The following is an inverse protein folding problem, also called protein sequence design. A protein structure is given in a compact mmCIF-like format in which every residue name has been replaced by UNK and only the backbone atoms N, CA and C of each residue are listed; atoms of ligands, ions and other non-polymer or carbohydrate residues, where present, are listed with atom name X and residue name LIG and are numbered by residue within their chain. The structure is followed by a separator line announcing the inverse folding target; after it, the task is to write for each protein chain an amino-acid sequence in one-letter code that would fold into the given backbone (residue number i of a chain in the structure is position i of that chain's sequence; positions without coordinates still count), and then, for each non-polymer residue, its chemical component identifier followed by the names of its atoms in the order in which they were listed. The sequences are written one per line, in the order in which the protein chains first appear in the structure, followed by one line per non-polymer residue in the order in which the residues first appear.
data_IF_543565644017
#
_entry.id   IF_543565644017
#
_cell.length_a   1.000
_cell.length_b   1.000
_cell.length_c   1.000
_cell.angle_alpha   90.00
_cell.angle_beta   90.00
_cell.angle_gamma   90.00
#
_symmetry.space_group_name_H-M   'P 1'
#
loop_
_entity.id
_entity.type
_entity.pdbx_description
1 polymer ?
#
# COMPACT_ATOMS: atom_id res chain seq x y z
N UNK A 1 -6.38 -5.47 -35.78
CA UNK A 1 -6.82 -7.24 -35.87
C UNK A 1 -6.92 -7.92 -34.68
N UNK A 2 -5.50 -7.22 -33.87
CA UNK A 2 -5.31 -8.32 -32.84
C UNK A 2 -5.63 -7.39 -31.42
N UNK A 3 -6.65 -6.55 -31.13
CA UNK A 3 -7.29 -5.36 -30.55
C UNK A 3 -8.57 -6.62 -29.99
N UNK A 4 -9.29 -6.97 -30.69
CA UNK A 4 -10.18 -7.72 -30.48
C UNK A 4 -9.91 -9.38 -29.92
N UNK A 5 -8.67 -9.46 -29.80
CA UNK A 5 -8.21 -10.77 -29.44
C UNK A 5 -7.74 -10.17 -27.55
N UNK A 6 -7.05 -9.06 -27.58
CA UNK A 6 -7.33 -8.63 -26.10
C UNK A 6 -8.59 -7.99 -25.19
N UNK A 7 -9.37 -7.56 -26.02
CA UNK A 7 -10.69 -7.47 -25.65
C UNK A 7 -11.16 -8.57 -24.79
N UNK A 8 -11.20 -9.46 -25.55
CA UNK A 8 -11.54 -10.83 -25.40
C UNK A 8 -10.84 -11.13 -24.43
N UNK A 9 -9.38 -10.82 -24.18
CA UNK A 9 -8.59 -11.57 -22.98
C UNK A 9 -9.01 -10.79 -21.85
N UNK A 10 -9.36 -9.87 -21.71
CA UNK A 10 -9.67 -8.74 -20.31
C UNK A 10 -11.24 -8.99 -19.82
N UNK A 11 -11.65 -9.25 -20.86
CA UNK A 11 -13.32 -9.92 -20.49
C UNK A 11 -13.71 -10.93 -19.81
N UNK A 12 -12.68 -12.11 -20.53
CA UNK A 12 -12.72 -13.57 -19.81
C UNK A 12 -11.59 -13.38 -18.66
N UNK A 13 -10.06 -13.56 -18.69
CA UNK A 13 -9.13 -13.43 -17.61
C UNK A 13 -9.21 -12.40 -16.81
N UNK A 14 -9.89 -10.81 -17.03
CA UNK A 14 -9.76 -9.98 -16.48
C UNK A 14 -11.34 -9.92 -15.13
N UNK A 15 -12.48 -9.60 -16.31
CA UNK A 15 -13.28 -9.96 -15.30
C UNK A 15 -13.96 -11.27 -14.70
N UNK A 16 -14.11 -12.14 -15.33
CA UNK A 16 -14.53 -13.80 -14.69
C UNK A 16 -13.70 -14.16 -13.64
N UNK A 17 -11.90 -13.62 -13.70
CA UNK A 17 -11.43 -13.65 -12.45
C UNK A 17 -11.72 -13.03 -11.75
N UNK A 18 -11.76 -11.70 -11.55
CA UNK A 18 -12.31 -10.97 -10.37
C UNK A 18 -13.69 -11.36 -9.77
N UNK A 19 -14.57 -11.80 -10.81
CA UNK A 19 -16.20 -12.34 -10.36
C UNK A 19 -15.73 -13.73 -9.68
N UNK A 20 -15.04 -14.65 -10.13
CA UNK A 20 -14.58 -15.83 -9.10
C UNK A 20 -13.66 -15.11 -8.23
N UNK A 21 -12.78 -14.06 -7.98
CA UNK A 21 -12.02 -13.92 -6.50
C UNK A 21 -13.27 -13.91 -5.36
N UNK A 22 -14.01 -13.06 -5.69
CA UNK A 22 -15.32 -12.73 -5.02
C UNK A 22 -15.73 -13.74 -4.14
N UNK A 23 -16.10 -14.95 -4.76
CA UNK A 23 -16.69 -16.52 -4.72
C UNK A 23 -15.24 -17.14 -3.70
N UNK A 24 -14.35 -16.83 -3.65
CA UNK A 24 -13.13 -18.01 -3.27
C UNK A 24 -13.42 -19.27 -3.13
N UNK A 25 -13.73 -19.60 -4.27
CA UNK A 25 -14.11 -21.06 -4.80
C UNK A 25 -13.06 -22.25 -4.16
N UNK A 26 -11.68 -21.55 -4.15
CA UNK A 26 -10.74 -22.51 -3.42
C UNK A 26 -10.40 -22.66 -2.56
N UNK A 27 -10.33 -21.68 -1.05
CA UNK A 27 -10.62 -21.54 0.29
C UNK A 27 -12.04 -22.46 0.68
N UNK A 28 -13.06 -22.34 0.45
CA UNK A 28 -14.60 -22.27 0.07
C UNK A 28 -14.85 -24.35 0.70
N UNK A 29 -13.89 -24.65 -0.89
CA UNK A 29 -14.00 -26.12 -0.90
C UNK A 29 -12.82 -26.99 0.23
N UNK A 30 -12.02 -26.18 0.23
CA UNK A 30 -11.12 -26.83 1.36
C UNK A 30 -11.84 -26.88 3.01
N UNK A 31 -12.44 -25.66 2.73
CA UNK A 31 -12.76 -25.51 4.35
C UNK A 31 -13.82 -26.51 4.97
N UNK A 32 -14.18 -26.91 3.48
CA UNK A 32 -15.51 -27.75 3.70
C UNK A 32 -15.40 -29.35 3.57
N UNK A 33 -14.18 -29.34 2.98
CA UNK A 33 -13.66 -30.54 2.65
C UNK A 33 -12.17 -31.17 4.20
N UNK A 34 -11.84 -30.12 4.70
CA UNK A 34 -11.38 -30.33 5.96
C UNK A 34 -12.29 -30.07 7.07
N UNK A 35 -13.26 -29.48 7.26
CA UNK A 35 -14.28 -29.48 8.17
C UNK A 35 -15.17 -30.95 8.16
N UNK A 36 -14.88 -31.44 6.96
CA UNK A 36 -15.63 -32.85 7.14
C UNK A 36 -14.81 -34.16 7.21
N UNK A 37 -13.57 -34.13 7.47
CA UNK A 37 -12.59 -34.89 7.57
C UNK A 37 -11.48 -34.89 8.58
N UNK A 38 -11.36 -33.85 8.96
CA UNK A 38 -10.22 -33.35 9.77
C UNK A 38 -10.63 -33.07 10.81
N UNK A 39 -11.32 -31.75 11.05
CA UNK A 39 -12.13 -30.93 12.20
C UNK A 39 -12.80 -32.10 13.21
N UNK A 40 -12.02 -31.68 14.67
CA UNK A 40 -12.63 -32.76 15.64
C UNK A 40 -12.52 -31.52 16.47
N UNK A 41 -11.99 -30.40 17.10
CA UNK A 41 -11.99 -29.53 17.91
C UNK A 41 -12.56 -28.28 17.21
N UNK A 42 -12.77 -27.26 17.93
CA UNK A 42 -13.15 -25.83 17.50
C UNK A 42 -11.77 -25.02 17.37
N UNK A 43 -10.18 -25.26 18.01
CA UNK A 43 -9.37 -25.49 17.51
C UNK A 43 -9.11 -25.58 15.91
N UNK A 44 -9.15 -26.71 15.80
CA UNK A 44 -9.23 -27.10 14.42
C UNK A 44 -9.84 -26.31 13.20
N UNK A 45 -11.10 -26.05 13.18
CA UNK A 45 -11.92 -25.00 13.05
C UNK A 45 -11.06 -24.03 12.55
N UNK A 46 -11.00 -22.98 13.59
CA UNK A 46 -10.06 -22.04 13.58
C UNK A 46 -9.37 -22.15 12.01
N UNK A 47 -8.20 -23.32 12.59
CA UNK A 47 -7.20 -23.15 11.29
C UNK A 47 -7.49 -23.79 9.61
N UNK A 48 -9.06 -24.70 9.91
CA UNK A 48 -9.11 -24.40 9.01
C UNK A 48 -10.10 -23.19 8.25
N UNK A 49 -10.56 -22.06 8.61
CA UNK A 49 -10.65 -21.01 8.46
C UNK A 49 -9.74 -20.18 7.94
N UNK A 50 -8.66 -20.14 7.77
CA UNK A 50 -7.70 -19.27 7.63
C UNK A 50 -7.66 -18.80 5.83
N UNK A 51 -8.02 -17.46 5.63
CA UNK A 51 -8.13 -16.86 4.74
C UNK A 51 -7.18 -16.99 3.76
N UNK A 52 -5.70 -16.83 4.22
CA UNK A 52 -4.40 -16.58 3.78
C UNK A 52 -4.56 -15.20 3.50
N UNK A 53 -3.53 -14.91 2.51
CA UNK A 53 -2.93 -13.20 2.46
C UNK A 53 -3.38 -13.02 0.74
N UNK A 54 -3.14 -11.39 0.62
CA UNK A 54 -3.44 -11.17 -0.92
C UNK A 54 -2.28 -12.36 -1.73
N UNK A 55 -2.27 -12.83 -2.54
CA UNK A 55 -1.58 -13.24 -3.75
C UNK A 55 -0.83 -12.25 -4.73
N UNK A 56 0.29 -11.26 -4.03
CA UNK A 56 1.04 -10.37 -4.25
C UNK A 56 1.68 -10.84 -5.78
N UNK A 57 2.00 -11.86 -6.18
CA UNK A 57 2.98 -12.42 -6.77
C UNK A 57 2.25 -12.69 -8.06
N UNK A 58 0.77 -12.81 -8.12
CA UNK A 58 -0.14 -13.41 -9.22
C UNK A 58 -1.30 -12.19 -9.88
N UNK A 59 -1.42 -11.36 -8.80
CA UNK A 59 -2.04 -10.16 -9.01
C UNK A 59 -1.41 -8.92 -9.67
N UNK A 60 -0.10 -8.68 -8.81
CA UNK A 60 0.41 -7.48 -9.60
C UNK A 60 1.27 -7.29 -10.91
N UNK A 61 1.67 -8.94 -11.59
CA UNK A 61 1.65 -8.84 -12.92
C UNK A 61 0.75 -8.81 -13.92
N UNK A 62 -0.89 -8.98 -13.52
CA UNK A 62 -1.80 -9.27 -14.07
C UNK A 62 -2.35 -7.67 -14.29
N UNK A 63 -2.21 -6.87 -12.99
CA UNK A 63 -2.52 -5.57 -13.46
C UNK A 63 -1.56 -4.96 -13.97
N UNK A 64 -0.09 -4.88 -13.92
CA UNK A 64 0.41 -4.46 -14.58
C UNK A 64 0.77 -4.83 -16.16
N UNK A 65 0.11 -5.66 -16.74
CA UNK A 65 0.09 -6.39 -18.12
C UNK A 65 -1.40 -5.36 -18.28
N UNK A 66 -2.38 -5.24 -17.78
CA UNK A 66 -3.14 -4.40 -18.28
C UNK A 66 -2.84 -2.99 -18.25
N UNK A 67 -2.22 -2.23 -17.52
CA UNK A 67 -1.83 -0.63 -17.63
C UNK A 67 -1.00 -0.69 -18.72
N UNK A 68 -0.02 -1.73 -19.18
CA UNK A 68 0.81 -1.90 -20.55
C UNK A 68 -0.24 -2.10 -21.54
N UNK A 69 -1.16 -2.40 -21.62
CA UNK A 69 -2.41 -2.57 -22.68
C UNK A 69 -3.17 -1.52 -22.54
N UNK A 70 -3.56 -1.24 -21.58
CA UNK A 70 -3.85 0.24 -22.02
C UNK A 70 -3.60 1.20 -22.33
N UNK A 71 -2.10 1.22 -22.06
CA UNK A 71 -1.20 2.49 -22.54
C UNK A 71 -0.53 2.65 -23.82
N UNK A 72 -0.56 1.59 -24.48
CA UNK A 72 -0.27 0.74 -26.21
C UNK A 72 -1.74 1.24 -26.87
N UNK A 73 -2.69 0.87 -26.34
CA UNK A 73 -4.34 0.54 -27.22
C UNK A 73 -4.35 1.75 -27.22
N UNK A 74 -4.28 2.78 -26.37
CA UNK A 74 -4.57 4.43 -25.86
C UNK A 74 -4.87 5.08 -27.12
N UNK A 75 -3.82 5.35 -28.00
CA UNK A 75 -3.49 6.00 -29.17
C UNK A 75 -3.45 5.44 -30.44
N UNK A 76 -4.09 3.85 -30.61
CA UNK A 76 -4.20 2.73 -31.66
C UNK A 76 -5.69 2.69 -31.50
N UNK A 77 -6.23 2.21 -30.28
CA UNK A 77 -7.88 1.79 -30.99
C UNK A 77 -8.28 1.91 -29.23
N UNK A 78 -8.70 3.25 -28.50
CA UNK A 78 -9.49 3.39 -28.06
C UNK A 78 -10.55 2.83 -27.22
N UNK A 79 -11.11 1.99 -28.09
CA UNK A 79 -12.41 0.57 -28.09
C UNK A 79 -12.03 0.00 -26.61
N UNK A 80 -10.71 -0.51 -26.53
CA UNK A 80 -10.17 -1.25 -25.83
C UNK A 80 -10.37 -0.75 -23.73
N UNK A 81 -10.22 0.70 -23.81
CA UNK A 81 -10.13 1.80 -22.49
C UNK A 81 -11.04 1.32 -21.68
N UNK A 82 -13.02 1.55 -22.12
CA UNK A 82 -13.66 1.09 -21.53
C UNK A 82 -13.43 -0.17 -20.77
N UNK A 83 -13.16 -1.33 -21.53
CA UNK A 83 -13.46 -2.69 -20.79
C UNK A 83 -12.56 -2.61 -19.79
N UNK A 84 -10.89 -1.70 -20.17
CA UNK A 84 -9.55 -1.92 -19.09
C UNK A 84 -10.51 -1.32 -17.80
N UNK A 85 -10.91 -0.18 -17.43
CA UNK A 85 -11.69 0.79 -16.49
C UNK A 85 -12.93 0.11 -16.11
N UNK A 86 -13.69 -0.18 -16.80
CA UNK A 86 -14.66 -1.60 -15.85
C UNK A 86 -13.36 -2.68 -15.17
N UNK A 87 -13.30 -3.30 -16.01
CA UNK A 87 -11.81 -4.11 -14.61
C UNK A 87 -11.58 -3.78 -13.87
N UNK A 88 -10.69 -2.38 -13.29
CA UNK A 88 -10.49 -1.74 -12.86
C UNK A 88 -11.02 -0.92 -11.68
N UNK A 89 -12.17 -0.77 -11.94
CA UNK A 89 -13.25 -0.40 -11.21
C UNK A 89 -14.02 -1.36 -9.87
N UNK A 90 -14.70 -2.18 -10.83
CA UNK A 90 -15.11 -3.85 -10.78
C UNK A 90 -13.66 -4.38 -9.38
N UNK A 91 -12.36 -4.14 -9.86
CA UNK A 91 -11.35 -4.85 -9.17
C UNK A 91 -11.11 -4.12 -7.81
N UNK A 92 -10.97 -2.85 -7.59
CA UNK A 92 -11.54 -1.80 -6.94
C UNK A 92 -12.14 -2.09 -5.95
N UNK A 93 -13.19 -2.03 -6.29
CA UNK A 93 -14.55 -2.39 -5.39
C UNK A 93 -14.81 -4.24 -4.18
N UNK A 94 -13.95 -4.71 -5.48
CA UNK A 94 -13.76 -6.28 -4.61
C UNK A 94 -12.23 -6.44 -3.72
N UNK A 95 -11.22 -6.04 -4.32
CA UNK A 95 -10.16 -6.14 -3.76
C UNK A 95 -10.37 -5.22 -2.15
N UNK A 96 -10.97 -4.11 -2.19
CA UNK A 96 -11.81 -3.60 -1.37
C UNK A 96 -12.20 -3.96 0.57
N UNK A 97 -13.61 -4.80 -0.63
CA UNK A 97 -14.29 -5.41 0.16
C UNK A 97 -13.24 -7.02 0.62
N UNK A 98 -12.25 -7.26 -0.05
CA UNK A 98 -11.85 -9.14 0.40
C UNK A 98 -10.42 -8.44 1.50
N UNK A 99 -9.80 -6.97 1.50
CA UNK A 99 -9.43 -6.45 2.48
C UNK A 99 -9.79 -6.46 3.97
N UNK A 100 -10.75 -5.87 3.70
CA UNK A 100 -11.48 -5.75 4.85
C UNK A 100 -12.18 -6.61 5.73
N UNK A 101 -12.76 -7.78 5.00
CA UNK A 101 -13.62 -8.36 5.32
C UNK A 101 -12.69 -9.72 5.54
N UNK A 102 -11.75 -10.12 5.13
CA UNK A 102 -11.57 -11.80 4.63
C UNK A 102 -9.80 -11.90 4.60
N UNK A 103 -9.26 -11.53 4.11
CA UNK A 103 -7.27 -11.62 3.71
C UNK A 103 -6.84 -11.14 4.97
N UNK A 104 -5.98 -11.92 4.91
CA UNK A 104 -5.05 -11.94 6.39
C UNK A 104 -3.55 -11.92 6.02
N UNK A 105 -3.11 -10.24 6.71
CA UNK A 105 -1.54 -9.96 6.22
C UNK A 105 -0.56 -11.09 6.75
N UNK A 106 -0.26 -11.67 6.48
CA UNK A 106 0.99 -12.31 7.17
C UNK A 106 2.22 -11.33 6.75
N UNK A 107 2.37 -10.35 6.43
CA UNK A 107 4.32 -9.73 6.15
C UNK A 107 3.31 -8.08 6.13
N UNK A 108 4.14 -7.39 6.89
CA UNK A 108 4.10 -5.45 6.74
C UNK A 108 5.39 -5.28 5.92
N UNK A 109 5.01 -4.59 4.54
CA UNK A 109 6.33 -4.13 3.96
C UNK A 109 6.24 -2.82 4.27
N UNK A 110 5.49 -2.15 4.36
CA UNK A 110 5.28 -0.57 4.29
C UNK A 110 5.23 -0.39 3.21
N UNK A 111 4.40 -0.80 1.90
CA UNK A 111 4.69 -0.49 0.41
C UNK A 111 6.12 -0.28 -0.02
N UNK A 112 7.50 -0.57 0.56
CA UNK A 112 8.62 -0.71 0.18
C UNK A 112 8.78 -1.20 -1.24
N UNK A 113 7.37 -2.17 -2.20
CA UNK A 113 7.51 -2.50 -3.72
C UNK A 113 7.14 -1.48 -4.83
N UNK A 114 6.76 -0.33 -4.31
CA UNK A 114 6.25 0.81 -4.91
C UNK A 114 7.32 1.60 -5.60
N UNK A 115 8.71 1.58 -5.97
CA UNK A 115 9.70 2.29 -7.11
C UNK A 115 9.73 0.65 -7.60
N UNK A 116 9.37 -0.11 -7.00
CA UNK A 116 9.56 -1.22 -8.67
C UNK A 116 8.11 -0.95 -9.10
N UNK A 117 7.06 -1.05 -8.53
CA UNK A 117 5.98 -0.85 -9.61
C UNK A 117 6.31 0.60 -10.25
N UNK A 118 6.67 1.64 -9.69
CA UNK A 118 5.92 2.63 -10.67
C UNK A 118 7.21 2.52 -11.73
N UNK A 119 8.39 1.97 -11.45
CA UNK A 119 9.47 1.84 -12.85
C UNK A 119 9.03 1.15 -13.86
N UNK A 120 8.31 0.19 -13.57
CA UNK A 120 7.75 -0.99 -14.45
C UNK A 120 6.17 0.11 -15.50
N UNK A 121 6.06 0.36 -14.67
CA UNK A 121 5.04 1.56 -15.40
C UNK A 121 5.33 2.42 -16.12
N UNK A 122 6.37 3.32 -15.96
CA UNK A 122 7.06 4.35 -17.00
C UNK A 122 8.11 3.27 -17.96
N UNK A 123 8.18 1.72 -17.73
CA UNK A 123 9.05 1.50 -18.91
C UNK A 123 7.57 0.92 -19.57
N UNK A 124 6.57 0.48 -19.17
CA UNK A 124 5.70 0.34 -20.17
C UNK A 124 4.44 1.88 -21.04
N UNK A 125 5.35 3.16 -20.45
CA UNK A 125 5.02 4.24 -21.22
C UNK A 125 5.96 4.42 -22.35
N UNK A 126 6.83 3.83 -21.78
CA UNK A 126 7.91 3.74 -22.79
C UNK A 126 8.02 3.59 -23.91
N UNK A 127 7.49 2.19 -23.58
CA UNK A 127 7.34 1.28 -24.57
C UNK A 127 6.06 1.54 -25.35
N UNK A 128 4.91 1.54 -24.84
CA UNK A 128 3.96 2.16 -25.43
C UNK A 128 4.95 4.16 -26.62
N UNK A 129 5.31 4.37 -26.30
CA UNK A 129 6.22 5.30 -27.35
C UNK A 129 6.44 5.01 -28.19
N UNK A 130 7.31 4.34 -28.30
CA UNK A 130 8.45 3.51 -28.62
C UNK A 130 7.72 2.51 -30.16
N UNK A 131 6.28 2.02 -29.62
CA UNK A 131 5.81 1.43 -30.56
C UNK A 131 4.62 2.15 -31.45
N UNK A 132 4.30 3.26 -30.78
CA UNK A 132 3.35 4.43 -31.26
C UNK A 132 4.28 5.25 -32.57
N UNK A 133 5.83 5.76 -32.02
CA UNK A 133 6.15 6.05 -33.19
C UNK A 133 6.93 4.77 -34.44
N UNK A 134 6.83 3.55 -33.75
CA UNK A 134 7.71 2.34 -34.87
C UNK A 134 5.68 2.93 -35.99
N UNK A 135 4.66 2.85 -35.51
CA UNK A 135 3.42 2.61 -36.15
C UNK A 135 3.09 4.07 -37.28
N UNK A 136 3.63 5.32 -36.62
CA UNK A 136 3.82 5.84 -37.09
C UNK A 136 4.37 6.49 -38.28
N UNK A 137 5.80 6.09 -37.69
CA UNK A 137 7.15 6.14 -38.77
C UNK A 137 6.39 4.95 -40.00
N UNK A 138 5.33 4.65 -40.51
CA UNK A 138 4.56 3.37 -41.53
C UNK A 138 3.70 4.34 -42.40
N UNK A 139 3.43 5.13 -42.09
CA UNK A 139 2.08 5.76 -42.62
C UNK A 139 2.82 7.33 -42.83
N UNK A 140 3.96 7.61 -43.58
CA UNK A 140 5.02 8.90 -44.28
C UNK A 140 4.23 10.43 -43.17
N UNK A 141 3.94 9.95 -42.14
CA UNK A 141 3.45 11.47 -41.01
C UNK A 141 4.69 11.73 -40.25
N UNK A 142 5.86 12.51 -41.56
CA UNK A 142 7.05 12.57 -41.18
C UNK A 142 7.17 14.29 -40.36
N UNK A 143 6.28 14.83 -40.16
CA UNK A 143 5.95 16.15 -39.19
C UNK A 143 5.71 15.66 -37.44
N UNK A 144 5.64 14.95 -37.59
CA UNK A 144 5.12 13.98 -36.38
C UNK A 144 6.47 13.78 -35.04
N UNK A 145 7.11 13.24 -36.27
CA UNK A 145 8.48 12.24 -35.72
C UNK A 145 9.34 12.93 -34.47
N UNK A 146 9.45 13.95 -34.68
CA UNK A 146 10.24 14.73 -33.98
C UNK A 146 9.73 15.21 -32.58
N UNK A 147 8.54 15.23 -32.39
CA UNK A 147 7.48 15.13 -31.03
C UNK A 147 7.47 13.48 -30.68
N UNK A 148 7.45 12.92 -30.93
CA UNK A 148 7.17 11.55 -30.88
C UNK A 148 8.99 10.78 -30.05
N UNK A 149 9.90 11.59 -30.61
CA UNK A 149 11.15 11.35 -30.56
C UNK A 149 11.66 11.94 -28.75
N UNK A 150 11.05 12.94 -28.89
CA UNK A 150 11.45 13.98 -27.39
C UNK A 150 10.70 13.28 -26.10
N UNK A 151 9.56 12.75 -26.53
CA UNK A 151 8.62 12.10 -25.66
C UNK A 151 8.84 11.30 -24.56
N UNK A 152 9.92 10.52 -25.25
CA UNK A 152 10.74 9.09 -24.70
C UNK A 152 11.42 9.24 -23.73
N UNK A 153 12.31 10.70 -23.56
CA UNK A 153 13.77 11.00 -23.43
C UNK A 153 13.13 11.82 -22.48
N UNK A 154 12.09 12.79 -22.49
CA UNK A 154 11.62 13.38 -20.95
C UNK A 154 10.80 12.33 -20.18
N UNK A 155 10.37 11.28 -20.53
CA UNK A 155 9.62 10.28 -19.34
C UNK A 155 10.91 9.38 -18.98
N UNK A 156 11.78 9.06 -19.18
CA UNK A 156 13.36 8.72 -19.08
C UNK A 156 14.02 9.79 -17.86
N UNK A 157 13.98 10.93 -18.38
CA UNK A 157 14.44 12.27 -17.45
C UNK A 157 13.40 12.43 -16.21
N UNK A 158 12.44 12.33 -16.49
CA UNK A 158 11.40 12.49 -15.65
C UNK A 158 11.16 11.37 -14.52
N UNK A 159 11.55 9.73 -14.97
CA UNK A 159 12.14 8.64 -14.16
C UNK A 159 12.99 8.96 -13.14
N UNK A 160 14.08 9.45 -14.28
CA UNK A 160 15.73 9.93 -13.17
C UNK A 160 15.09 10.80 -11.99
N UNK A 161 14.79 12.32 -11.97
CA UNK A 161 13.54 13.20 -11.37
C UNK A 161 13.18 12.43 -10.28
N UNK A 162 12.54 11.52 -10.29
CA UNK A 162 11.67 10.86 -9.01
C UNK A 162 12.37 9.98 -8.23
N UNK A 163 13.17 8.99 -9.04
CA UNK A 163 14.03 8.23 -8.84
C UNK A 163 14.96 8.82 -7.46
N UNK A 164 15.41 9.59 -8.20
CA UNK A 164 16.63 10.87 -6.88
C UNK A 164 16.09 11.43 -5.95
N UNK A 165 14.46 11.78 -6.71
CA UNK A 165 13.57 12.86 -5.37
C UNK A 165 12.71 11.92 -3.99
N UNK A 166 13.01 10.74 -4.85
CA UNK A 166 11.54 10.14 -4.14
C UNK A 166 11.72 8.77 -3.35
N UNK A 167 12.53 7.73 -4.45
CA UNK A 167 13.12 6.60 -3.74
C UNK A 167 13.62 6.56 -2.77
N UNK A 168 14.82 7.32 -2.05
CA UNK A 168 15.13 7.51 -0.70
C UNK A 168 13.71 7.53 -0.07
N UNK A 169 13.53 7.67 -0.12
CA UNK A 169 11.81 7.55 1.23
C UNK A 169 11.37 6.66 1.34
N UNK A 170 11.55 5.58 0.44
CA UNK A 170 10.81 3.61 0.47
C UNK A 170 12.36 3.06 1.07
N UNK A 171 13.46 3.52 0.53
CA UNK A 171 14.41 2.63 0.81
C UNK A 171 15.21 2.85 2.19
N UNK A 172 15.21 4.42 2.61
CA UNK A 172 15.91 4.68 3.89
C UNK A 172 15.48 5.35 4.75
N UNK A 173 15.60 4.84 5.93
CA UNK A 173 14.71 5.57 6.96
C UNK A 173 15.85 6.64 7.45
N UNK A 174 14.68 7.99 7.88
CA UNK A 174 15.76 9.11 7.95
C UNK A 174 16.19 8.95 9.41
N UNK A 175 16.96 9.51 9.78
CA UNK A 175 17.15 9.12 11.69
C UNK A 175 16.44 10.52 12.05
N UNK A 176 15.80 11.61 11.90
CA UNK A 176 15.22 12.02 12.27
C UNK A 176 13.89 11.73 12.95
N UNK A 177 12.91 10.59 12.23
CA UNK A 177 11.84 10.57 12.09
C UNK A 177 11.99 9.15 13.71
N UNK A 178 13.36 8.18 13.10
CA UNK A 178 13.37 7.12 13.93
C UNK A 178 13.82 8.07 15.38
N UNK A 179 14.19 9.10 15.25
CA UNK A 179 14.57 9.81 17.31
C UNK A 179 13.66 10.31 17.54
N UNK A 180 12.11 10.82 16.73
CA UNK A 180 11.23 10.99 17.41
C UNK A 180 10.61 10.39 17.40
N UNK A 181 10.46 8.61 16.95
CA UNK A 181 9.29 7.51 17.45
C UNK A 181 10.14 7.32 18.61
N UNK A 182 11.58 7.27 18.63
CA UNK A 182 12.08 6.39 19.80
C UNK A 182 11.60 7.16 21.35
N UNK A 183 11.76 9.10 21.11
CA UNK A 183 11.07 9.88 22.08
C UNK A 183 9.99 9.72 22.30
N UNK A 184 8.83 9.58 21.44
CA UNK A 184 8.05 9.61 22.00
C UNK A 184 7.46 8.33 22.80
N UNK A 185 7.77 6.73 21.88
CA UNK A 185 7.81 5.44 23.07
C UNK A 185 8.19 5.94 24.24
N UNK A 186 9.34 6.43 24.54
CA UNK A 186 9.82 6.32 25.81
C UNK A 186 9.25 6.91 26.58
N UNK A 187 7.95 8.41 26.18
CA UNK A 187 7.46 9.36 27.13
C UNK A 187 5.98 8.16 26.94
N UNK A 188 5.88 7.54 26.31
CA UNK A 188 4.59 6.31 26.74
C UNK A 188 4.77 5.53 27.88
N UNK A 189 5.80 4.63 27.44
CA UNK A 189 6.42 3.77 27.94
C UNK A 189 7.70 3.84 28.49
N UNK A 190 7.63 4.52 29.99
CA UNK A 190 9.28 4.90 30.58
C UNK A 190 9.52 3.26 30.74
N UNK A 191 8.96 1.96 30.85
CA UNK A 191 9.43 1.18 32.45
C UNK A 191 9.54 -0.05 31.42
N UNK A 192 9.49 -0.04 30.19
CA UNK A 192 9.65 -1.01 29.08
C UNK A 192 10.77 -1.84 29.25
N UNK A 193 11.08 -2.90 29.45
CA UNK A 193 12.39 -3.45 29.25
C UNK A 193 12.48 -4.19 27.56
N UNK A 194 13.13 -3.34 26.73
CA UNK A 194 13.28 -3.61 25.43
C UNK A 194 13.97 -5.11 25.47
N UNK A 195 15.05 -5.26 26.41
CA UNK A 195 16.09 -6.79 26.43
C UNK A 195 15.15 -7.78 26.52
N UNK A 196 14.30 -8.00 27.68
CA UNK A 196 13.01 -8.75 27.84
C UNK A 196 12.39 -9.40 26.51
N UNK A 197 11.49 -8.08 26.11
CA UNK A 197 11.11 -8.31 24.88
C UNK A 197 11.60 -8.79 23.69
N UNK A 198 12.92 -8.55 23.05
CA UNK A 198 13.19 -8.84 22.15
C UNK A 198 14.44 -10.01 22.09
N UNK A 199 14.70 -10.91 23.40
CA UNK A 199 15.30 -11.88 23.48
C UNK A 199 14.70 -12.84 22.66
N UNK A 200 13.34 -12.88 22.92
CA UNK A 200 13.05 -14.37 22.18
C UNK A 200 12.30 -14.54 20.45
N UNK A 201 12.36 -13.12 20.80
CA UNK A 201 11.13 -12.89 18.78
C UNK A 201 12.00 -13.00 17.45
N UNK A 202 13.53 -13.54 17.78
CA UNK A 202 14.12 -14.13 16.31
C UNK A 202 14.27 -15.40 16.48
N UNK A 203 13.96 -16.27 17.62
CA UNK A 203 14.22 -17.64 17.61
C UNK A 203 13.29 -18.51 16.61
N UNK A 204 14.24 -19.59 16.08
CA UNK A 204 13.02 -20.30 15.25
C UNK A 204 12.11 -21.08 15.51
N UNK A 205 10.59 -21.17 15.07
CA UNK A 205 9.48 -21.70 15.44
C UNK A 205 9.58 -23.15 16.45
N UNK A 206 10.35 -23.91 15.62
CA UNK A 206 10.64 -24.86 16.61
C UNK A 206 10.68 -24.72 18.01
N UNK A 207 11.78 -23.88 18.17
CA UNK A 207 12.25 -23.27 19.69
C UNK A 207 11.69 -22.52 20.57
N UNK A 208 10.17 -21.95 19.71
CA UNK A 208 9.50 -21.33 20.64
C UNK A 208 8.46 -22.65 21.39
N UNK A 209 8.48 -22.21 22.79
CA UNK A 209 8.07 -23.09 24.00
C UNK A 209 6.62 -22.41 23.36
N UNK A 210 5.41 -23.40 24.20
CA UNK A 210 3.97 -22.97 24.05
C UNK A 210 3.87 -21.82 24.77
N UNK A 211 4.31 -21.10 26.04
CA UNK A 211 3.93 -19.87 26.02
C UNK A 211 4.38 -18.89 25.38
N UNK A 212 4.59 -18.98 23.83
CA UNK A 212 4.32 -17.83 23.20
C UNK A 212 2.93 -17.62 21.97
N UNK A 213 2.24 -18.45 22.11
CA UNK A 213 1.33 -18.02 21.81
C UNK A 213 0.15 -17.71 22.61
N UNK A 214 -0.07 -17.06 23.60
CA UNK A 214 -1.48 -16.91 23.98
C UNK A 214 -0.94 -14.99 24.29
N UNK A 215 0.15 -14.44 23.89
CA UNK A 215 0.51 -13.35 24.40
C UNK A 215 -0.04 -12.15 23.48
N UNK A 216 -0.67 -13.06 22.22
CA UNK A 216 -0.93 -12.22 20.69
C UNK A 216 -2.27 -12.92 20.62
N UNK A 217 -3.02 -13.44 20.91
CA UNK A 217 -4.59 -13.40 21.05
C UNK A 217 -5.18 -11.91 20.96
N UNK A 218 -5.88 -11.14 20.12
CA UNK A 218 -6.62 -10.01 20.11
C UNK A 218 -6.80 -9.59 21.29
N UNK A 219 -6.09 -8.30 21.78
CA UNK A 219 -6.69 -7.46 22.63
C UNK A 219 -7.62 -6.88 21.90
N UNK A 220 -8.90 -7.81 21.99
CA UNK A 220 -10.56 -6.93 21.78
C UNK A 220 -10.68 -5.55 22.36
N UNK A 221 -10.96 -4.77 21.31
CA UNK A 221 -11.21 -3.73 20.76
C UNK A 221 -11.79 -2.70 21.28
N UNK A 222 -12.47 -3.27 22.78
CA UNK A 222 -13.66 -3.41 23.81
C UNK A 222 -13.32 -2.32 25.11
N UNK A 223 -13.18 -1.14 24.76
CA UNK A 223 -13.36 -0.03 25.66
C UNK A 223 -12.70 1.19 26.38
N UNK A 224 -10.73 1.45 25.93
CA UNK A 224 -10.48 2.14 25.86
C UNK A 224 -10.64 3.49 24.91
N UNK A 225 -11.36 4.70 25.55
CA UNK A 225 -10.75 6.24 24.67
C UNK A 225 -9.47 6.26 25.56
N UNK A 226 -8.37 5.90 25.02
CA UNK A 226 -7.08 6.54 24.80
C UNK A 226 -7.17 7.49 25.39
N UNK A 227 -6.73 8.48 26.60
CA UNK A 227 -6.16 9.62 26.80
C UNK A 227 -5.04 9.66 25.77
N UNK A 228 -5.16 10.70 24.30
CA UNK A 228 -3.92 10.82 24.28
C UNK A 228 -3.49 11.76 24.78
N UNK A 229 -2.45 11.63 25.65
CA UNK A 229 -1.41 11.70 26.00
C UNK A 229 -0.77 12.93 24.62
N UNK A 230 -1.26 14.48 24.50
CA UNK A 230 -0.41 14.77 23.33
C UNK A 230 0.72 15.46 23.82
N UNK A 231 1.51 14.52 23.63
CA UNK A 231 3.17 15.32 23.56
C UNK A 231 3.32 16.65 22.74
N UNK A 232 3.72 17.20 23.22
CA UNK A 232 3.48 18.80 22.64
C UNK A 232 4.71 18.68 21.72
N UNK A 233 4.52 18.48 20.07
CA UNK A 233 5.58 18.26 19.71
C UNK A 233 5.41 20.26 18.88
N UNK A 234 6.85 20.97 19.57
CA UNK A 234 6.75 22.30 18.72
C UNK A 234 7.19 21.89 17.20
N UNK A 235 6.81 22.05 16.55
CA UNK A 235 7.00 22.07 15.01
C UNK A 235 7.14 23.68 14.69
N UNK A 236 8.62 23.89 14.34
CA UNK A 236 9.05 25.26 13.37
C UNK A 236 8.74 25.13 11.81
N UNK A 237 7.34 25.72 12.18
CA UNK A 237 7.43 26.08 10.67
C UNK A 237 7.85 27.32 10.18
N UNK A 238 8.46 27.26 9.05
CA UNK A 238 8.66 28.58 8.58
C UNK A 238 7.87 29.27 7.79
N UNK A 239 6.79 29.92 7.81
CA UNK A 239 5.59 30.22 7.68
C UNK A 239 5.58 31.20 6.84
N UNK A 240 5.58 31.54 5.63
CA UNK A 240 4.78 32.48 4.52
C UNK A 240 3.25 32.20 4.25
N UNK A 241 2.35 32.43 5.25
CA UNK A 241 1.32 32.65 4.97
C UNK A 241 0.77 33.49 5.51
N UNK A 242 -0.44 34.81 5.22
CA UNK A 242 -0.79 35.93 5.38
C UNK A 242 -2.20 35.33 5.70
N UNK A 243 -1.96 34.64 7.57
CA UNK A 243 -3.78 34.22 8.25
C UNK A 243 -3.60 33.80 9.62
N UNK A 244 -3.62 35.23 10.48
CA UNK A 244 -3.66 35.13 11.96
C UNK A 244 -4.56 34.04 12.48
N UNK A 245 -3.76 32.85 12.86
CA UNK A 245 -4.46 31.81 13.80
C UNK A 245 -5.01 32.08 15.15
N UNK A 246 -6.49 31.83 15.33
CA UNK A 246 -6.85 32.41 16.36
C UNK A 246 -7.56 31.95 17.47
N UNK A 247 -6.39 31.34 17.85
CA UNK A 247 -6.14 30.62 19.22
C UNK A 247 -4.88 31.63 19.97
N UNK A 248 -5.01 32.55 20.56
CA UNK A 248 -4.15 33.48 21.56
C UNK A 248 -4.74 32.56 22.57
N UNK A 249 -3.83 31.94 23.17
CA UNK A 249 -3.56 31.03 25.05
C UNK A 249 -3.10 33.06 25.87
N UNK A 250 -4.29 32.88 26.44
CA UNK A 250 -4.50 34.04 27.20
C UNK A 250 -3.00 34.52 28.26
N UNK A 251 -2.26 35.09 28.12
CA UNK A 251 -1.31 35.34 29.28
C UNK A 251 -2.00 36.65 29.94
N UNK A 252 -1.84 36.07 30.91
CA UNK A 252 -2.26 37.71 32.27
C UNK A 252 -0.87 37.53 33.32
N UNK A 253 0.37 37.89 33.06
CA UNK A 253 1.25 37.77 34.12
C UNK A 253 0.98 39.34 35.00
N UNK A 254 0.88 39.46 36.34
CA UNK A 254 1.56 40.53 37.36
C UNK A 254 1.32 39.89 38.72
N UNK A 255 2.40 39.71 39.44
CA UNK A 255 3.11 40.73 39.94
C UNK A 255 2.31 41.62 40.72
N UNK A 256 2.40 41.15 42.45
CA UNK A 256 2.31 42.13 42.94
C UNK A 256 3.20 41.51 44.41
N UNK A 257 3.95 42.11 44.94
CA UNK A 257 5.32 41.79 46.03
C UNK A 257 4.40 42.63 47.24
N UNK A 258 4.16 41.89 48.50
CA UNK A 258 4.43 42.66 49.54
C UNK A 258 2.96 42.94 50.69
N UNK A 259 3.30 42.40 51.80
CA UNK A 259 3.32 42.32 52.92
C UNK A 259 1.49 42.39 53.22
N UNK A 260 0.95 41.35 54.38
CA UNK A 260 1.74 41.60 56.37
C UNK A 260 0.48 40.23 56.33
N UNK A 261 1.06 40.02 57.60
CA UNK A 261 0.65 39.21 58.79
C UNK A 261 -0.76 38.23 59.17
N UNK A 262 -0.83 37.24 59.06
CA UNK A 262 -1.22 36.58 60.43
C UNK A 262 -1.07 35.33 60.24
#
# INVERSE_FOLDING_TARGET
MKATFFITYVMVDGWTGIAGEILRLKPLIFFHLKNFFLVKTEKDREEAMDPGSICFDSTEPRIQLYFLLGLVYAAVTPFLLPFILVFFGFAYVVFRHQIINVYNQQYESAAQFWPSVHGRIITALIVSQLLLLGLMSTNDFEQTTPVLLVLPVLTFGFYKYCKNRFEPAFVRNPLQEAMKKDTLERAREPNLDLKAYLANSYLHPVFKGDEGDDRYSVMDDDGWMEEEVIVPTKRHSRRTTPAQSKHEGSDSLSVLESSLQR
#
